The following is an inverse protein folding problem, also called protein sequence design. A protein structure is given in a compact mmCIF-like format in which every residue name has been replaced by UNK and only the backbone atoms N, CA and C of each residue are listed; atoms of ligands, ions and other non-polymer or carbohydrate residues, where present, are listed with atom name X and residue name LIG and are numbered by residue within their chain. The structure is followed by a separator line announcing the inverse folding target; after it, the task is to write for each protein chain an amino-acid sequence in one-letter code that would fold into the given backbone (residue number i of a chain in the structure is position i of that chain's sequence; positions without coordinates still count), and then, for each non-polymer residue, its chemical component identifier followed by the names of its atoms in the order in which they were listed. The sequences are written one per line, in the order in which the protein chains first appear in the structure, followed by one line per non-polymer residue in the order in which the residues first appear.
data_IF_274385516187
#
_entry.id   IF_274385516187
#
_cell.length_a   1.000
_cell.length_b   1.000
_cell.length_c   1.000
_cell.angle_alpha   90.00
_cell.angle_beta   90.00
_cell.angle_gamma   90.00
#
_symmetry.space_group_name_H-M   'P 1'
#
loop_
_entity.id
_entity.type
_entity.pdbx_description
1 polymer ?
#
# COMPACT_ATOMS: atom_id res chain seq x y z
N UNK A 1 -14.48 -2.51 -26.03
CA UNK A 1 -14.77 -3.13 -24.85
C UNK A 1 -15.24 -1.77 -24.09
N UNK A 2 -16.57 -2.25 -22.56
CA UNK A 2 -16.08 -0.96 -21.39
C UNK A 2 -16.17 -2.53 -19.71
N UNK A 3 -15.49 -2.28 -19.05
CA UNK A 3 -15.35 -2.66 -17.89
C UNK A 3 -15.56 -1.97 -17.03
N UNK A 4 -16.27 -2.38 -16.01
CA UNK A 4 -16.62 -1.35 -14.32
C UNK A 4 -16.44 -1.88 -13.67
N UNK A 5 -15.73 -1.63 -12.48
CA UNK A 5 -16.08 -2.73 -10.79
C UNK A 5 -15.74 -1.02 -10.33
N UNK A 6 -16.40 -2.08 -8.64
CA UNK A 6 -16.47 -1.08 -7.91
C UNK A 6 -16.27 -1.04 -6.54
N UNK A 7 -15.46 -0.22 -5.60
CA UNK A 7 -14.37 -0.79 -4.88
C UNK A 7 -15.35 -1.17 -3.49
N UNK A 8 -17.15 -0.90 -3.22
CA UNK A 8 -18.19 -1.46 -2.73
C UNK A 8 -17.83 -3.20 -2.70
N UNK A 9 -17.61 -3.58 -4.10
CA UNK A 9 -17.55 -5.05 -4.26
C UNK A 9 -16.34 -5.28 -4.66
N UNK A 10 -15.13 -4.90 -4.25
CA UNK A 10 -14.20 -5.66 -4.36
C UNK A 10 -13.74 -7.21 -4.49
N UNK A 11 -12.61 -7.24 -5.31
CA UNK A 11 -12.48 -8.56 -5.65
C UNK A 11 -12.09 -9.40 -4.47
N UNK A 12 -11.20 -8.56 -3.89
CA UNK A 12 -10.23 -8.73 -2.57
C UNK A 12 -10.42 -7.94 -1.88
N UNK A 13 -10.20 -8.55 -0.47
CA UNK A 13 -10.10 -7.52 0.51
C UNK A 13 -8.64 -8.56 1.43
N UNK A 14 -7.84 -7.80 1.69
CA UNK A 14 -6.49 -8.17 2.81
C UNK A 14 -6.46 -7.75 3.98
N UNK A 15 -6.92 -8.05 5.44
CA UNK A 15 -6.71 -7.29 6.49
C UNK A 15 -4.96 -7.79 6.89
N UNK A 16 -4.52 -6.68 7.72
CA UNK A 16 -3.52 -6.66 8.84
C UNK A 16 -3.26 -5.61 9.66
N UNK A 17 -2.38 -5.73 10.91
CA UNK A 17 -2.80 -5.42 11.99
C UNK A 17 -2.42 -3.92 11.57
N UNK A 18 -3.85 -3.35 11.97
CA UNK A 18 -3.56 -1.87 11.79
C UNK A 18 -3.97 -1.33 10.14
N UNK A 19 -4.37 -2.35 9.67
CA UNK A 19 -4.98 -1.53 8.29
C UNK A 19 -5.69 -2.58 7.49
N UNK A 20 -5.92 -2.59 5.98
CA UNK A 20 -6.47 -3.19 4.80
C UNK A 20 -6.48 -2.61 4.28
N UNK A 21 -6.30 -3.24 2.58
CA UNK A 21 -6.72 -3.04 1.15
C UNK A 21 -7.11 -3.91 0.55
N UNK A 22 -8.33 -3.34 -0.22
CA UNK A 22 -9.16 -3.56 -1.26
C UNK A 22 -8.12 -3.54 -2.74
N UNK A 23 -8.78 -4.92 -3.62
CA UNK A 23 -8.58 -4.62 -5.13
C UNK A 23 -9.10 -5.56 -5.86
N UNK A 24 -9.29 -4.54 -7.05
CA UNK A 24 -9.89 -4.57 -8.15
C UNK A 24 -8.76 -5.25 -9.26
N UNK A 25 -9.40 -6.15 -9.94
CA UNK A 25 -8.86 -6.55 -11.35
C UNK A 25 -9.73 -5.96 -12.63
N UNK A 26 -9.05 -5.55 -13.49
CA UNK A 26 -9.94 -5.54 -14.49
C UNK A 26 -8.94 -5.95 -15.60
N UNK A 27 -9.11 -6.00 -17.05
CA UNK A 27 -8.12 -6.10 -17.89
C UNK A 27 -6.99 -5.11 -18.35
N UNK A 28 -5.81 -5.42 -18.30
CA UNK A 28 -4.70 -4.57 -17.92
C UNK A 28 -5.00 -3.66 -17.09
N UNK A 29 -5.44 -3.38 -15.71
CA UNK A 29 -5.29 -3.01 -14.71
C UNK A 29 -6.06 -3.99 -13.29
N UNK A 30 -4.49 -3.97 -12.33
CA UNK A 30 -4.77 -4.05 -11.43
C UNK A 30 -4.45 -3.37 -10.42
N UNK A 31 -5.96 -2.79 -9.36
CA UNK A 31 -5.82 -1.22 -8.78
C UNK A 31 -6.32 -1.72 -7.16
N UNK A 32 -5.19 -1.13 -6.63
CA UNK A 32 -5.64 -1.56 -4.89
C UNK A 32 -5.87 0.17 -3.91
N UNK A 33 -6.89 -0.30 -3.22
CA UNK A 33 -6.65 1.00 -2.70
C UNK A 33 -6.10 0.62 -1.13
N UNK A 34 -5.36 0.90 -0.12
CA UNK A 34 -4.83 0.62 0.93
C UNK A 34 -5.10 1.80 2.16
N UNK A 35 -5.63 1.19 3.37
CA UNK A 35 -6.09 1.94 4.15
C UNK A 35 -5.47 1.45 5.15
N UNK A 36 -4.13 2.72 5.86
CA UNK A 36 -3.53 2.56 7.45
C UNK A 36 -3.82 3.54 8.13
N UNK A 37 -3.56 2.68 9.67
CA UNK A 37 -4.32 3.70 10.57
C UNK A 37 -3.41 4.18 11.56
N UNK A 38 -3.40 5.20 12.27
CA UNK A 38 -2.37 5.48 13.23
C UNK A 38 -1.74 4.67 14.05
N UNK A 39 -0.48 4.76 13.73
CA UNK A 39 0.54 3.78 14.68
C UNK A 39 1.04 1.85 13.56
N UNK A 40 0.41 2.15 12.68
CA UNK A 40 0.62 1.20 11.52
C UNK A 40 1.86 1.18 10.99
N UNK A 41 3.21 0.67 10.95
CA UNK A 41 4.26 0.18 10.35
C UNK A 41 4.80 -0.65 9.81
N UNK A 42 5.35 -1.04 8.47
CA UNK A 42 5.09 -1.94 7.66
C UNK A 42 6.01 -3.45 8.02
N UNK A 43 7.23 -3.07 9.01
CA UNK A 43 7.88 -4.24 9.50
C UNK A 43 7.50 -4.50 10.98
N UNK A 44 6.66 -3.86 11.44
CA UNK A 44 5.58 -4.61 12.28
C UNK A 44 3.84 -5.42 11.98
N UNK A 45 3.66 -4.50 11.24
CA UNK A 45 2.02 -4.90 10.72
C UNK A 45 2.23 -6.20 9.63
N UNK A 46 3.13 -6.06 8.49
CA UNK A 46 2.98 -7.18 7.44
C UNK A 46 4.24 -7.45 7.38
N UNK A 47 5.29 -7.65 7.80
CA UNK A 47 6.38 -7.92 7.14
C UNK A 47 6.30 -9.34 8.53
N UNK A 48 5.87 -9.92 9.34
CA UNK A 48 5.71 -11.23 9.85
C UNK A 48 4.50 -11.74 8.97
N UNK A 49 3.76 -11.07 7.83
CA UNK A 49 2.63 -11.94 7.38
C UNK A 49 3.94 -12.12 6.28
N UNK A 50 4.32 -11.33 5.22
CA UNK A 50 5.33 -11.01 4.28
C UNK A 50 6.55 -12.27 3.89
N UNK A 51 7.36 -12.16 5.49
CA UNK A 51 8.16 -13.08 5.70
C UNK A 51 9.82 -12.54 5.35
N UNK A 52 9.36 -11.11 5.23
CA UNK A 52 10.38 -10.66 4.51
C UNK A 52 11.11 -8.87 5.76
N UNK A 53 12.09 -9.08 5.97
CA UNK A 53 12.79 -7.80 6.19
C UNK A 53 12.45 -6.26 6.00
N UNK A 54 12.17 -6.07 4.61
CA UNK A 54 11.30 -5.35 4.18
C UNK A 54 10.25 -5.64 2.86
N UNK A 55 9.64 -4.28 2.74
CA UNK A 55 8.58 -4.68 1.91
C UNK A 55 8.79 -4.66 0.38
N UNK A 56 8.98 -5.78 -0.38
CA UNK A 56 9.27 -6.14 -1.95
C UNK A 56 8.92 -5.75 -2.88
N UNK A 57 7.43 -5.24 -2.95
CA UNK A 57 6.48 -4.59 -3.79
C UNK A 57 6.95 -3.28 -4.11
N UNK A 58 6.69 -3.15 -5.30
CA UNK A 58 6.81 -1.89 -6.35
C UNK A 58 5.51 -1.74 -6.34
N UNK A 59 5.42 -0.09 -5.80
CA UNK A 59 3.96 1.04 -5.81
C UNK A 59 4.37 2.39 -6.94
N UNK A 60 3.27 2.29 -7.59
CA UNK A 60 2.63 3.42 -7.98
C UNK A 60 1.37 4.11 -7.25
N UNK A 61 1.50 5.26 -6.72
CA UNK A 61 1.21 5.30 -5.64
C UNK A 61 0.66 7.17 -5.77
N UNK A 62 -0.74 7.44 -5.69
CA UNK A 62 -1.58 8.81 -5.39
C UNK A 62 -2.08 8.59 -3.54
N UNK A 63 -1.11 9.50 -3.03
CA UNK A 63 -1.64 9.47 -1.43
C UNK A 63 -3.64 10.51 -1.80
N UNK A 64 -4.58 9.94 -1.19
CA UNK A 64 -5.48 10.54 -0.75
C UNK A 64 -5.77 11.42 0.25
N UNK A 65 -5.34 10.35 1.35
CA UNK A 65 -5.57 10.93 2.64
C UNK A 65 -4.31 10.58 3.69
N UNK A 66 -3.74 11.77 4.75
CA UNK A 66 -2.94 11.26 6.04
C UNK A 66 -1.65 11.33 5.46
N UNK A 67 -0.85 11.15 5.78
CA UNK A 67 1.07 11.47 5.78
C UNK A 67 1.79 9.94 6.19
N UNK A 68 2.64 9.81 5.67
CA UNK A 68 3.59 8.69 5.83
C UNK A 68 4.62 8.64 5.54
N UNK A 69 5.88 8.40 5.98
CA UNK A 69 7.45 8.21 5.57
C UNK A 69 7.43 6.68 5.29
N UNK A 70 8.73 6.94 4.27
CA UNK A 70 8.74 5.67 3.53
C UNK A 70 10.25 5.76 3.48
N UNK A 71 11.23 4.65 4.32
CA UNK A 71 12.57 4.71 4.23
C UNK A 71 12.45 3.37 3.45
N UNK A 72 13.84 3.80 2.61
CA UNK A 72 14.84 2.91 1.51
C UNK A 72 15.85 2.07 2.09
N UNK A 73 16.19 0.65 2.14
CA UNK A 73 17.03 0.13 2.54
C UNK A 73 18.55 0.80 2.75
N UNK A 74 18.37 1.70 1.08
CA UNK A 74 19.58 2.57 1.46
C UNK A 74 19.68 3.75 1.92
N UNK A 75 18.82 4.24 2.78
CA UNK A 75 18.52 5.35 4.08
C UNK A 75 17.87 6.07 3.45
N UNK A 76 17.42 6.44 2.27
CA UNK A 76 16.57 7.45 1.86
C UNK A 76 15.38 7.30 2.43
N UNK A 77 14.84 8.30 2.75
CA UNK A 77 13.69 8.57 3.16
C UNK A 77 12.96 9.83 3.31
N UNK A 78 11.63 9.87 2.97
CA UNK A 78 11.38 11.06 2.70
C UNK A 78 9.78 10.72 3.43
N UNK A 79 8.52 12.08 3.21
CA UNK A 79 7.46 11.94 3.87
C UNK A 79 6.90 12.59 2.74
N UNK A 80 5.03 11.74 2.52
CA UNK A 80 4.59 11.92 1.40
C UNK A 80 3.07 11.92 2.66
N UNK A 81 2.35 12.80 1.71
CA UNK A 81 0.68 13.13 2.06
C UNK A 81 -0.33 13.74 0.92
N UNK A 82 -1.59 14.09 1.12
CA UNK A 82 -2.44 14.28 0.45
C UNK A 82 -2.08 14.96 -1.17
N UNK A 83 -2.46 13.96 -2.21
CA UNK A 83 -1.83 14.96 -3.40
C UNK A 83 -0.71 14.50 -4.27
N UNK A 84 0.14 14.05 -3.57
CA UNK A 84 1.48 13.59 -4.12
C UNK A 84 1.13 12.20 -4.49
N UNK A 85 2.08 12.07 -5.69
CA UNK A 85 2.24 10.74 -6.22
C UNK A 85 3.67 10.58 -6.75
N UNK A 86 3.80 9.23 -6.07
CA UNK A 86 5.06 8.67 -5.91
C UNK A 86 5.13 6.95 -6.23
N UNK A 87 6.49 7.01 -7.18
CA UNK A 87 6.83 5.53 -7.67
C UNK A 87 8.09 5.23 -5.85
N UNK A 88 7.88 3.71 -5.77
CA UNK A 88 8.66 3.55 -4.64
C UNK A 88 9.00 1.80 -5.29
N UNK A 89 9.99 1.39 -5.18
CA UNK A 89 10.77 0.10 -5.59
C UNK A 89 10.93 -0.16 -4.34
N UNK A 90 11.23 -1.71 -4.93
CA UNK A 90 11.54 -3.08 -3.66
C UNK A 90 12.44 -2.16 -2.49
N UNK A 91 12.37 -2.76 -1.49
CA UNK A 91 13.38 -2.65 -0.44
C UNK A 91 13.29 -1.24 0.44
N UNK A 92 11.78 -1.36 1.11
CA UNK A 92 11.37 -0.50 2.06
C UNK A 92 10.76 -0.40 2.89
N UNK A 93 10.76 0.40 4.34
CA UNK A 93 9.93 0.42 5.21
C UNK A 93 8.96 1.55 5.19
N UNK A 94 7.80 2.00 5.55
CA UNK A 94 6.87 2.31 5.97
C UNK A 94 6.15 3.08 7.08
N UNK A 95 5.73 3.86 7.39
CA UNK A 95 4.61 4.39 8.62
C UNK A 95 3.74 5.22 8.48
N UNK A 96 2.78 5.49 9.36
CA UNK A 96 2.11 6.39 9.34
C UNK A 96 2.47 7.53 10.52
N UNK A 97 2.45 9.13 9.74
CA UNK A 97 2.71 9.74 10.52
C UNK A 97 1.58 10.55 11.49
N UNK A 98 1.60 10.94 12.13
CA UNK A 98 0.61 11.30 12.98
C UNK A 98 -0.73 10.85 13.54
N UNK A 99 -2.15 11.08 13.53
CA UNK A 99 -3.23 10.82 14.25
C UNK A 99 -4.16 10.40 13.34
N UNK A 100 -4.18 10.55 11.91
CA UNK A 100 -5.42 10.64 10.84
C UNK A 100 -4.62 8.92 9.73
N UNK A 101 -5.81 8.39 9.48
CA UNK A 101 -5.32 7.19 8.55
C UNK A 101 -5.12 7.73 7.32
N UNK A 102 -3.92 6.88 6.69
CA UNK A 102 -3.83 6.90 5.43
C UNK A 102 -4.22 6.44 4.66
N UNK A 103 -4.42 6.29 3.30
CA UNK A 103 -5.51 6.42 2.29
C UNK A 103 -4.30 6.85 1.33
N UNK A 104 -4.44 5.14 0.61
CA UNK A 104 -3.38 5.45 -0.75
C UNK A 104 -4.06 4.71 -1.87
N UNK A 105 -4.01 5.19 -2.92
CA UNK A 105 -4.07 4.27 -4.25
C UNK A 105 -2.74 3.88 -4.80
N UNK A 106 -2.82 2.55 -5.07
CA UNK A 106 -1.93 2.03 -6.13
C UNK A 106 -1.92 1.07 -7.34
N UNK A 107 -1.38 1.79 -8.55
CA UNK A 107 -1.48 1.22 -9.98
C UNK A 107 -0.76 0.23 -10.22
N UNK A 108 0.59 0.03 -9.97
CA UNK A 108 1.31 -0.59 -10.06
C UNK A 108 0.83 -2.34 -10.46
N UNK A 109 0.26 -2.88 -9.59
CA UNK A 109 -0.21 -4.10 -9.99
C UNK A 109 0.20 -5.03 -8.79
N UNK A 110 1.55 -5.05 -8.25
CA UNK A 110 2.11 -6.00 -7.45
C UNK A 110 1.47 -5.60 -5.93
N UNK A 111 0.98 -4.89 -5.70
CA UNK A 111 0.25 -4.45 -4.43
C UNK A 111 -1.62 -4.83 -4.59
N UNK A 112 -2.14 -4.84 -5.53
CA UNK A 112 -3.01 -5.45 -5.50
C UNK A 112 -3.30 -7.03 -5.72
N UNK A 113 -2.01 -7.84 -6.64
CA UNK A 113 -1.89 -8.98 -6.52
C UNK A 113 -0.95 -9.73 -5.25
N UNK A 114 0.01 -9.22 -4.79
CA UNK A 114 1.05 -9.73 -3.73
C UNK A 114 1.11 -9.13 -2.32
N UNK A 115 0.31 -7.59 -2.28
CA UNK A 115 0.85 -6.75 -0.52
C UNK A 115 -0.03 -8.05 0.52
N UNK A 116 0.69 -7.67 1.19
CA UNK A 116 0.49 -8.58 3.02
C UNK A 116 -0.26 -9.86 2.76
N UNK A 117 0.92 -10.59 1.23
CA UNK A 117 0.58 -12.25 1.74
C UNK A 117 2.09 -12.84 1.93
N UNK A 118 2.15 -14.02 2.27
CA UNK A 118 3.39 -14.78 1.97
C UNK A 118 3.66 -14.61 0.90
N UNK A 119 5.15 -15.49 0.94
CA UNK A 119 5.73 -15.91 -0.91
C UNK A 119 5.02 -17.24 -1.10
#
# INVERSE_FOLDING_TARGET
MLEIKTLEKADERRDFPRGHLEAVHLSGLDFAVATFEPGWRWTESVAPIAGTESCQIHHHCYVVQGRMRIRMDDGAESEVGPGDVFVCSPGHDAWVVGDEQTVVYDFAGPMATGYAKAD
#
